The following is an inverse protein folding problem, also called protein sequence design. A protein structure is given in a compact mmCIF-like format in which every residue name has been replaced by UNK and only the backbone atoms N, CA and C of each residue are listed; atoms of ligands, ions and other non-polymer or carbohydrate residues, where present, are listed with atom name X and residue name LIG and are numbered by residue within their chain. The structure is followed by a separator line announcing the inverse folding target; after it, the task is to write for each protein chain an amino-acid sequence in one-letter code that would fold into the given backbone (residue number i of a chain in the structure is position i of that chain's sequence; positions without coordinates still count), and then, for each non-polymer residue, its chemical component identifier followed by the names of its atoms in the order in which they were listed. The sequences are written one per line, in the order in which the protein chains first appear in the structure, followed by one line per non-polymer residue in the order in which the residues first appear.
data_IF_871806674095
#
_entry.id   IF_871806674095
#
_cell.length_a   1.000
_cell.length_b   1.000
_cell.length_c   1.000
_cell.angle_alpha   90.00
_cell.angle_beta   90.00
_cell.angle_gamma   90.00
#
_symmetry.space_group_name_H-M   'P 1'
#
loop_
_entity.id
_entity.type
_entity.pdbx_description
1 polymer ?
#
# COMPACT_ATOMS: atom_id res chain seq x y z
N UNK A 1 -1.76 -4.34 -3.23
CA UNK A 1 -0.92 -3.03 -3.00
C UNK A 1 -1.78 -1.60 -3.54
N UNK A 2 -1.49 -0.19 -3.29
CA UNK A 2 -1.53 1.42 -3.40
C UNK A 2 -1.02 1.86 -3.16
N UNK A 3 -0.06 2.60 -4.07
CA UNK A 3 0.73 3.51 -3.44
C UNK A 3 -0.16 5.46 -2.53
N UNK A 4 -1.13 5.21 -2.97
CA UNK A 4 -2.08 6.36 -1.97
C UNK A 4 -3.39 5.06 -1.54
N UNK A 5 -2.83 4.50 -0.66
CA UNK A 5 -3.67 3.07 -0.20
C UNK A 5 -5.11 3.77 0.67
N UNK A 6 -6.08 2.98 1.27
CA UNK A 6 -7.03 3.70 2.38
C UNK A 6 -6.75 2.97 3.71
N UNK A 7 -5.95 1.93 3.92
CA UNK A 7 -5.32 1.11 5.11
C UNK A 7 -3.66 1.65 5.30
N UNK A 8 -3.73 0.83 6.97
CA UNK A 8 -2.05 1.49 7.02
C UNK A 8 -2.23 -0.11 8.12
N UNK A 9 -1.34 -1.18 8.35
CA UNK A 9 -0.62 -1.79 8.81
C UNK A 9 0.05 -1.11 9.68
N UNK A 10 -0.47 -1.95 10.77
CA UNK A 10 0.23 -1.44 12.13
C UNK A 10 0.45 -3.27 13.08
N UNK A 11 1.83 -2.97 13.54
CA UNK A 11 2.16 -4.26 14.65
C UNK A 11 2.12 -4.26 16.11
N UNK A 12 1.48 -4.39 16.93
CA UNK A 12 1.31 -4.65 18.12
C UNK A 12 2.03 -5.98 18.77
N UNK A 13 3.47 -6.26 19.29
CA UNK A 13 3.88 -7.01 19.66
C UNK A 13 3.71 -7.72 18.23
N UNK A 14 3.11 -9.47 18.53
CA UNK A 14 3.01 -10.27 17.57
C UNK A 14 1.20 -10.50 16.76
N UNK A 15 0.58 -9.30 16.69
CA UNK A 15 -0.44 -8.92 16.36
C UNK A 15 -0.48 -8.14 15.16
N UNK A 16 -1.20 -8.27 13.84
CA UNK A 16 -0.60 -7.45 12.94
C UNK A 16 -2.30 -6.47 12.59
N UNK A 17 -2.72 -5.76 12.70
CA UNK A 17 -3.71 -4.71 12.83
C UNK A 17 -3.82 -3.88 11.50
N UNK A 18 -4.80 -4.32 10.58
CA UNK A 18 -5.16 -3.16 9.76
C UNK A 18 -6.31 -1.90 9.82
N UNK A 19 -5.92 -0.52 9.75
CA UNK A 19 -6.81 0.33 10.13
C UNK A 19 -6.66 1.25 9.22
N UNK A 20 -8.44 1.61 8.68
CA UNK A 20 -8.68 2.78 7.99
C UNK A 20 -7.75 4.00 7.89
N UNK A 21 -7.81 4.57 7.15
CA UNK A 21 -6.69 6.19 7.46
C UNK A 21 -7.76 7.09 6.90
N UNK A 22 -8.80 6.85 5.98
CA UNK A 22 -9.98 7.87 5.76
C UNK A 22 -11.32 6.92 5.51
N UNK A 23 -12.66 7.60 5.32
CA UNK A 23 -13.51 6.66 5.11
C UNK A 23 -13.43 5.55 3.74
N UNK A 24 -13.95 4.53 3.85
CA UNK A 24 -14.25 3.75 3.08
C UNK A 24 -15.31 3.70 2.43
N UNK A 25 -15.88 3.84 0.99
CA UNK A 25 -17.19 3.35 0.66
C UNK A 25 -17.34 2.36 0.87
N UNK A 26 -18.92 1.89 0.41
CA UNK A 26 -19.06 0.37 0.38
C UNK A 26 -18.78 -0.31 -1.21
N UNK A 27 -17.93 -1.08 -0.99
CA UNK A 27 -17.63 -1.65 -2.41
C UNK A 27 -15.85 -1.11 -2.36
N UNK A 28 -15.37 -0.47 -1.75
CA UNK A 28 -14.59 -0.05 -2.54
C UNK A 28 -13.68 -1.08 -1.90
N UNK A 29 -12.43 -1.34 -2.49
CA UNK A 29 -11.41 -2.10 -2.57
C UNK A 29 -10.48 -1.28 -1.06
N UNK A 30 -10.19 -2.16 -0.21
CA UNK A 30 -8.92 -2.30 0.80
C UNK A 30 -7.90 -2.21 0.03
N UNK A 31 -7.22 -1.49 0.88
CA UNK A 31 -5.45 -1.31 -0.07
C UNK A 31 -5.24 -1.06 1.23
N UNK A 32 -3.73 -1.54 0.68
CA UNK A 32 -2.25 -1.16 2.28
C UNK A 32 -1.04 -1.02 1.12
N UNK A 33 -0.49 -0.36 0.79
CA UNK A 33 0.95 0.03 0.91
C UNK A 33 1.85 -1.23 1.73
N UNK A 34 2.90 -2.11 0.27
CA UNK A 34 4.01 -3.03 0.34
C UNK A 34 5.27 -2.52 1.08
N UNK A 35 5.45 -1.05 0.53
CA UNK A 35 6.66 -0.45 0.30
C UNK A 35 6.37 0.74 0.96
N UNK A 36 7.44 1.79 1.26
CA UNK A 36 7.10 3.38 2.11
C UNK A 36 6.33 4.18 0.46
N UNK A 37 5.38 4.66 0.83
CA UNK A 37 4.67 5.51 0.14
C UNK A 37 5.63 6.69 0.18
N UNK A 38 6.53 7.36 0.72
CA UNK A 38 7.35 8.28 0.45
C UNK A 38 8.49 8.48 -0.48
N UNK A 39 8.24 7.16 -0.85
CA UNK A 39 9.65 6.66 -1.70
C UNK A 39 9.17 7.50 -3.22
N UNK A 40 10.28 7.85 -4.27
CA UNK A 40 9.88 8.33 -5.87
C UNK A 40 9.40 7.25 -6.44
N UNK A 41 8.62 8.19 -7.88
CA UNK A 41 8.23 6.91 -8.74
C UNK A 41 9.34 5.98 -9.00
N UNK A 42 10.44 6.22 -9.51
CA UNK A 42 11.24 5.00 -9.90
C UNK A 42 11.66 3.84 -9.33
N UNK A 43 11.90 4.55 -7.95
CA UNK A 43 12.02 3.59 -6.49
C UNK A 43 11.00 2.35 -6.31
N UNK A 44 9.92 3.11 -6.63
CA UNK A 44 8.16 2.31 -5.48
C UNK A 44 8.25 0.93 -7.21
N UNK A 45 8.66 1.34 -8.06
CA UNK A 45 8.62 0.75 -9.48
C UNK A 45 9.60 -0.85 -9.55
N UNK A 46 11.29 0.05 -8.83
CA UNK A 46 12.15 -1.26 -8.85
C UNK A 46 11.70 -1.93 -7.97
N UNK A 47 11.60 -1.23 -6.74
CA UNK A 47 11.05 -2.11 -5.15
C UNK A 47 9.63 -3.43 -5.28
N UNK A 48 8.73 -2.67 -6.18
CA UNK A 48 7.74 -3.45 -6.18
C UNK A 48 7.81 -4.50 -7.20
N UNK A 49 8.90 -4.71 -8.56
CA UNK A 49 9.05 -5.75 -9.50
C UNK A 49 10.26 -6.19 -8.81
N UNK A 50 10.93 -6.00 -8.20
CA UNK A 50 12.46 -7.02 -7.31
C UNK A 50 11.83 -8.04 -6.24
N UNK A 51 10.99 -7.32 -5.68
CA UNK A 51 10.28 -7.94 -3.83
C UNK A 51 9.15 -8.58 -3.82
N UNK A 52 8.34 -8.05 -5.29
CA UNK A 52 6.77 -8.97 -5.10
C UNK A 52 6.43 -9.63 -6.77
N UNK A 53 7.09 -8.98 -7.54
CA UNK A 53 7.09 -9.70 -8.95
C UNK A 53 6.13 -8.99 -9.62
N UNK A 54 5.87 -7.81 -9.34
CA UNK A 54 4.77 -7.02 -9.17
C UNK A 54 4.94 -5.11 -10.06
N UNK A 55 4.04 -4.82 -10.82
CA UNK A 55 4.37 -3.51 -11.67
C UNK A 55 2.57 -2.75 -11.30
N UNK A 56 2.53 -1.77 -10.36
CA UNK A 56 1.76 -0.85 -9.89
C UNK A 56 0.83 0.16 -10.73
N UNK A 57 -0.67 -0.38 -11.16
CA UNK A 57 -1.24 0.65 -11.92
C UNK A 57 -2.07 1.30 -10.68
N UNK A 58 -1.74 1.97 -9.79
CA UNK A 58 -2.75 3.17 -9.08
C UNK A 58 -2.58 4.27 -9.77
N UNK A 59 -3.72 5.46 -9.38
CA UNK A 59 -3.62 6.64 -10.03
C UNK A 59 -2.31 7.47 -9.78
N UNK A 60 -1.31 7.35 -8.57
CA UNK A 60 -0.36 8.14 -7.95
C UNK A 60 0.97 7.46 -9.16
N UNK A 61 0.93 5.86 -9.36
CA UNK A 61 2.04 5.81 -10.27
C UNK A 61 1.89 6.21 -11.77
#
# INVERSE_FOLDING_TARGET
HDCNPNCMLLYHGNELHLRSIRPIKKNEKITFSYISCNLPYSERKIRLKNLFNYECQCDRC
#
